data_IF_355458266963
#
_entry.id   IF_355458266963
#
_cell.length_a   1.000
_cell.length_b   1.000
_cell.length_c   1.000
_cell.angle_alpha   90.00
_cell.angle_beta   90.00
_cell.angle_gamma   90.00
#
_symmetry.space_group_name_H-M   'P 1'
#
loop_
_entity.id
_entity.type
_entity.pdbx_description
1 polymer ?
#
# COMPACT_ATOMS: atom_id res chain seq x y z
N UNK A 1 67.00 15.60 15.87
CA UNK A 1 66.32 16.93 16.12
C UNK A 1 64.90 17.48 16.09
N UNK A 2 64.68 17.14 17.05
CA UNK A 2 63.65 17.97 18.42
C UNK A 2 62.37 18.43 17.26
N UNK A 3 61.04 17.82 18.11
CA UNK A 3 59.69 17.54 19.58
C UNK A 3 59.78 18.92 19.38
N UNK A 4 58.37 18.86 19.24
CA UNK A 4 57.59 18.60 20.49
C UNK A 4 56.08 18.97 20.47
N UNK A 5 55.44 18.77 20.93
CA UNK A 5 54.68 18.60 22.24
C UNK A 5 53.44 19.29 22.13
N UNK A 6 52.19 18.72 22.55
CA UNK A 6 51.22 19.35 23.24
C UNK A 6 50.00 20.94 23.28
N UNK A 7 48.99 21.00 23.48
CA UNK A 7 47.84 20.69 24.33
C UNK A 7 46.79 21.47 23.75
N UNK A 8 45.93 20.98 24.31
CA UNK A 8 44.87 20.48 25.25
C UNK A 8 43.37 21.87 24.93
N UNK A 9 43.07 20.78 25.42
CA UNK A 9 41.20 21.33 25.91
C UNK A 9 40.50 23.14 26.12
N UNK A 10 39.30 22.67 25.79
CA UNK A 10 38.28 22.94 26.37
C UNK A 10 36.94 22.72 25.56
N UNK A 11 35.93 21.97 26.05
CA UNK A 11 34.85 22.16 26.48
C UNK A 11 33.63 23.56 26.96
N UNK A 12 32.61 23.80 25.90
CA UNK A 12 31.96 24.14 26.54
C UNK A 12 30.10 23.89 25.42
N UNK A 13 29.79 23.07 26.65
CA UNK A 13 28.30 23.07 26.53
C UNK A 13 27.35 24.42 26.47
N UNK A 14 26.58 24.20 25.65
CA UNK A 14 25.28 24.70 25.59
C UNK A 14 24.16 24.15 25.02
N UNK A 15 23.29 23.64 25.06
CA UNK A 15 21.76 23.63 25.64
C UNK A 15 21.03 24.72 25.05
N UNK A 16 20.36 24.77 23.63
CA UNK A 16 18.73 25.77 23.51
C UNK A 16 18.16 24.67 22.83
N UNK A 17 17.45 23.81 23.60
CA UNK A 17 15.89 24.01 23.88
C UNK A 17 14.75 24.47 22.94
N UNK A 18 13.80 23.35 22.53
CA UNK A 18 13.29 22.90 21.84
C UNK A 18 11.79 24.00 22.26
N UNK A 19 11.06 24.85 21.75
CA UNK A 19 9.65 24.54 22.19
C UNK A 19 8.58 24.26 20.64
N UNK A 20 7.99 23.57 20.32
CA UNK A 20 6.86 23.80 19.45
C UNK A 20 6.16 22.61 19.27
N UNK A 21 5.91 21.38 20.43
CA UNK A 21 5.10 19.98 19.71
C UNK A 21 3.91 20.01 20.68
N UNK A 22 3.14 21.28 20.61
CA UNK A 22 2.20 21.09 21.66
C UNK A 22 0.84 21.53 21.59
N UNK A 23 0.57 22.07 20.60
CA UNK A 23 -0.40 22.80 19.64
C UNK A 23 -1.10 22.08 18.59
N UNK A 24 -0.49 20.78 18.05
CA UNK A 24 -1.25 19.91 16.98
C UNK A 24 -2.06 19.26 17.41
N UNK A 25 -2.40 18.86 18.96
CA UNK A 25 -3.15 17.43 18.87
C UNK A 25 -4.35 17.74 19.47
N UNK A 26 -5.00 19.33 19.68
CA UNK A 26 -5.87 19.39 20.32
C UNK A 26 -7.12 19.73 18.94
N UNK A 27 -6.96 19.77 17.99
CA UNK A 27 -7.72 19.90 16.57
C UNK A 27 -8.68 18.79 15.98
N UNK A 28 -7.49 17.94 16.39
CA UNK A 28 -8.20 16.11 16.15
C UNK A 28 -9.08 15.64 16.95
N UNK A 29 -9.13 15.91 18.08
CA UNK A 29 -10.45 15.21 18.85
C UNK A 29 -11.66 16.14 18.76
N UNK A 30 -11.81 16.89 18.37
CA UNK A 30 -13.34 17.66 18.56
C UNK A 30 -13.98 17.36 17.52
N UNK A 31 -13.16 16.88 15.98
CA UNK A 31 -13.76 16.41 15.29
C UNK A 31 -14.76 14.82 15.18
N UNK A 32 -14.24 14.61 15.81
CA UNK A 32 -14.80 12.99 16.51
C UNK A 32 -15.61 13.03 17.01
N UNK A 33 -15.86 13.98 17.68
CA UNK A 33 -17.44 14.02 19.13
C UNK A 33 -18.65 14.21 18.05
N UNK A 34 -19.04 14.73 17.03
CA UNK A 34 -20.01 15.15 16.66
C UNK A 34 -20.67 14.36 15.56
N UNK A 35 -20.51 12.99 16.07
CA UNK A 35 -21.38 11.91 14.86
C UNK A 35 -21.89 10.40 15.67
N UNK A 36 -21.51 10.39 16.96
CA UNK A 36 -22.17 9.50 18.03
C UNK A 36 -23.25 10.01 18.80
N UNK A 37 -24.34 10.33 18.21
CA UNK A 37 -25.47 10.41 18.51
C UNK A 37 -26.69 10.14 18.24
N UNK A 38 -27.11 8.92 17.63
CA UNK A 38 -28.49 8.30 17.24
C UNK A 38 -28.53 6.71 17.26
N UNK A 39 -29.65 6.46 18.33
CA UNK A 39 -30.63 4.43 18.15
C UNK A 39 -29.22 3.94 19.07
N UNK A 40 -29.58 3.29 20.14
CA UNK A 40 -29.64 2.16 20.36
C UNK A 40 -30.51 1.54 19.93
N UNK A 41 -30.49 0.42 19.23
CA UNK A 41 -31.97 -0.96 18.92
C UNK A 41 -31.21 -2.44 19.47
N UNK A 42 -32.03 -2.84 20.09
CA UNK A 42 -31.66 -4.59 20.19
C UNK A 42 -31.16 -5.52 19.08
N UNK A 43 -30.57 -6.40 18.91
CA UNK A 43 -30.53 -7.37 18.32
C UNK A 43 -29.44 -7.97 17.85
N UNK A 44 -29.18 -8.89 18.43
CA UNK A 44 -27.99 -9.99 17.90
C UNK A 44 -27.34 -10.28 16.50
N UNK A 45 -26.21 -9.22 15.93
CA UNK A 45 -26.14 -8.95 15.32
C UNK A 45 -24.33 -9.81 14.96
N UNK A 46 -24.32 -10.56 14.02
CA UNK A 46 -22.79 -11.27 13.84
C UNK A 46 -22.32 -10.55 12.81
N UNK A 47 -20.70 -10.02 13.54
CA UNK A 47 -19.89 -9.04 13.11
C UNK A 47 -19.80 -9.58 11.47
N UNK A 48 -21.02 -8.94 10.44
CA UNK A 48 -20.16 -8.99 9.35
C UNK A 48 -19.71 -7.40 9.22
N UNK A 49 -18.64 -7.62 8.67
CA UNK A 49 -17.42 -6.57 8.71
C UNK A 49 -18.35 -5.61 7.24
N UNK A 50 -18.43 -4.41 7.43
CA UNK A 50 -19.18 -3.50 6.95
C UNK A 50 -18.54 -3.01 5.36
N UNK A 51 -19.18 -3.77 4.22
CA UNK A 51 -18.70 -4.19 3.01
C UNK A 51 -18.81 -2.71 2.37
N UNK A 52 -17.14 -2.23 2.29
CA UNK A 52 -17.08 -1.02 1.65
C UNK A 52 -17.15 -0.66 0.22
N UNK A 53 -17.94 -1.29 -0.19
CA UNK A 53 -18.53 -1.38 -1.83
C UNK A 53 -19.09 0.02 -2.33
N UNK A 54 -19.15 0.95 -1.39
CA UNK A 54 -19.79 2.31 -1.91
C UNK A 54 -18.26 3.14 -2.50
N UNK A 55 -17.05 2.92 -1.69
CA UNK A 55 -16.22 3.89 -2.11
C UNK A 55 -15.10 3.28 -3.61
N UNK A 56 -15.12 3.69 -4.20
CA UNK A 56 -14.42 3.58 -5.47
C UNK A 56 -13.15 4.67 -5.68
N UNK A 57 -12.43 4.99 -4.36
CA UNK A 57 -11.11 5.76 -4.77
C UNK A 57 -10.39 5.78 -3.40
N UNK A 58 -9.16 5.88 -2.81
CA UNK A 58 -8.50 5.70 -1.73
C UNK A 58 -7.27 7.26 -2.02
N UNK A 59 -7.33 7.22 -0.56
CA UNK A 59 -6.03 8.78 -0.71
C UNK A 59 -5.15 7.53 0.22
N UNK A 60 -4.34 8.22 0.02
CA UNK A 60 -2.40 7.64 0.73
C UNK A 60 -2.77 7.54 2.47
N UNK A 61 -3.39 8.32 2.96
CA UNK A 61 -4.05 7.98 4.58
C UNK A 61 -4.71 6.89 4.58
N UNK A 62 -5.87 7.05 3.75
CA UNK A 62 -6.62 5.76 4.07
C UNK A 62 -5.95 4.42 3.55
N UNK A 63 -5.04 4.09 2.57
CA UNK A 63 -4.01 3.56 2.61
C UNK A 63 -3.02 3.16 3.40
N UNK A 64 -2.57 3.82 4.73
CA UNK A 64 -1.87 3.93 5.44
C UNK A 64 -2.87 3.27 6.53
N UNK A 65 -3.95 3.64 6.63
CA UNK A 65 -4.30 3.13 7.79
C UNK A 65 -5.77 1.86 7.95
N UNK A 66 -5.24 1.35 5.74
CA UNK A 66 -5.27 -0.20 5.41
C UNK A 66 -4.63 -1.05 6.08
N UNK A 67 -3.23 -0.39 5.82
CA UNK A 67 -2.43 -0.94 6.66
C UNK A 67 -2.02 -1.20 8.43
N UNK A 68 -2.41 -0.27 8.80
CA UNK A 68 -2.91 -0.26 10.23
C UNK A 68 -3.89 -1.55 10.54
N UNK A 69 -5.07 -1.59 9.81
CA UNK A 69 -5.80 -2.34 9.78
C UNK A 69 -7.27 -1.64 10.55
N UNK A 70 -7.28 -0.07 10.00
CA UNK A 70 -8.14 0.41 10.37
C UNK A 70 -8.86 0.10 9.66
N UNK A 71 -8.96 0.09 8.13
CA UNK A 71 -9.96 0.37 7.01
C UNK A 71 -10.94 -0.65 7.01
N UNK A 72 -10.66 -2.35 7.04
CA UNK A 72 -11.23 -3.58 6.90
C UNK A 72 -11.32 -4.43 8.12
N UNK A 73 -10.56 -3.93 9.62
CA UNK A 73 -10.80 -4.09 10.70
C UNK A 73 -9.83 -5.43 10.95
N UNK A 74 -9.79 -5.75 12.20
CA UNK A 74 -8.98 -6.60 12.69
C UNK A 74 -8.85 -7.94 11.71
N UNK A 75 -8.04 -8.82 11.89
CA UNK A 75 -7.62 -10.06 11.43
C UNK A 75 -8.03 -10.01 9.81
N UNK A 76 -8.59 -9.45 8.90
CA UNK A 76 -8.87 -9.01 7.20
C UNK A 76 -7.17 -8.27 6.94
N UNK A 77 -7.28 -8.09 5.48
CA UNK A 77 -6.38 -7.71 4.61
C UNK A 77 -6.14 -6.57 5.16
N UNK A 78 -4.59 -6.58 4.88
CA UNK A 78 -3.58 -5.27 4.87
C UNK A 78 -2.76 -4.84 3.88
N UNK A 79 -2.65 -4.02 3.49
CA UNK A 79 -1.62 -3.45 2.96
C UNK A 79 -0.12 -3.39 3.91
N UNK A 80 0.73 -3.49 3.38
CA UNK A 80 2.45 -3.17 3.77
C UNK A 80 2.25 -1.79 4.32
N UNK A 81 2.86 -0.87 4.91
CA UNK A 81 3.56 0.10 5.74
C UNK A 81 5.03 0.49 5.07
N UNK A 82 4.85 1.75 5.01
CA UNK A 82 6.47 2.83 5.22
C UNK A 82 6.79 2.53 3.49
N UNK A 83 7.99 1.93 3.73
CA UNK A 83 8.53 1.86 2.54
C UNK A 83 8.54 0.67 1.61
N UNK A 84 7.64 -0.29 1.99
CA UNK A 84 6.56 -1.36 1.27
C UNK A 84 5.27 -0.96 0.67
N UNK A 85 4.95 0.30 0.81
CA UNK A 85 4.10 0.64 0.66
C UNK A 85 3.76 1.32 -0.66
N UNK A 86 3.78 0.39 -2.06
CA UNK A 86 4.01 0.58 -3.58
C UNK A 86 2.83 1.33 -4.16
N UNK A 87 2.15 1.90 -3.55
CA UNK A 87 0.90 3.10 -3.36
C UNK A 87 0.87 4.24 -3.18
N UNK A 88 0.53 5.22 -3.80
CA UNK A 88 -0.18 6.47 -3.31
C UNK A 88 -1.66 6.49 -3.33
N UNK A 89 -1.90 6.21 -3.98
CA UNK A 89 -3.82 6.40 -4.33
C UNK A 89 -4.27 5.41 -5.24
N UNK A 90 -5.31 4.78 -5.19
CA UNK A 90 -6.38 3.96 -5.72
C UNK A 90 -7.32 4.99 -6.46
N UNK A 91 -7.07 5.25 -7.90
CA UNK A 91 -8.15 6.77 -8.30
C UNK A 91 -9.38 5.93 -8.78
N UNK A 92 -9.33 4.41 -8.87
CA UNK A 92 -10.57 4.01 -9.22
C UNK A 92 -10.40 2.53 -8.85
N UNK A 93 -11.34 1.82 -8.23
CA UNK A 93 -11.80 0.18 -7.96
C UNK A 93 -13.62 0.10 -8.40
N UNK A 94 -13.59 -0.81 -8.96
CA UNK A 94 -14.72 -1.44 -9.11
C UNK A 94 -15.10 -2.88 -9.43
N UNK A 95 -15.85 -3.67 -8.67
CA UNK A 95 -16.69 -4.94 -8.55
C UNK A 95 -16.70 -5.45 -10.13
N UNK A 96 -17.01 -4.82 -10.98
CA UNK A 96 -17.35 -4.93 -12.41
C UNK A 96 -16.62 -4.06 -13.17
N UNK A 97 -16.95 -3.92 -14.67
CA UNK A 97 -16.07 -3.53 -15.81
C UNK A 97 -14.73 -4.75 -15.85
N UNK A 98 -14.04 -3.51 -16.14
CA UNK A 98 -12.17 -4.10 -16.80
C UNK A 98 -12.06 -5.02 -17.74
N UNK A 99 -11.03 -5.59 -18.15
CA UNK A 99 -10.98 -6.63 -19.56
C UNK A 99 -12.14 -7.89 -19.47
N UNK A 100 -12.08 -8.48 -18.15
CA UNK A 100 -12.72 -9.41 -17.98
C UNK A 100 -14.26 -9.25 -17.52
N UNK A 101 -14.98 -7.96 -17.25
CA UNK A 101 -16.17 -8.05 -16.44
C UNK A 101 -16.54 -8.09 -15.32
N UNK A 102 -15.17 -8.07 -14.18
CA UNK A 102 -15.67 -8.74 -12.86
C UNK A 102 -14.56 -7.77 -11.79
N UNK A 103 -14.14 -6.66 -12.60
CA UNK A 103 -13.69 -5.94 -11.57
C UNK A 103 -12.31 -5.33 -12.24
N UNK A 104 -11.95 -3.88 -11.69
CA UNK A 104 -10.67 -3.30 -12.18
C UNK A 104 -10.27 -2.80 -10.97
N UNK A 105 -8.89 -2.36 -10.90
CA UNK A 105 -8.40 -1.64 -10.09
C UNK A 105 -7.11 -0.35 -10.98
N UNK A 106 -7.09 0.51 -10.80
CA UNK A 106 -6.73 1.49 -11.46
C UNK A 106 -5.79 2.21 -9.80
N UNK A 107 -4.63 2.03 -9.86
CA UNK A 107 -4.02 2.78 -8.70
C UNK A 107 -2.51 3.93 -8.83
N UNK A 108 -1.65 4.59 -8.31
CA UNK A 108 -0.79 5.24 -8.55
C UNK A 108 -0.25 5.09 -7.72
N UNK A 109 1.11 5.31 -8.15
CA UNK A 109 2.35 5.68 -6.95
C UNK A 109 3.26 7.20 -7.86
N UNK A 110 3.70 8.03 -7.06
CA UNK A 110 4.18 9.37 -7.43
C UNK A 110 5.74 8.94 -7.23
N UNK A 111 6.60 8.92 -8.40
CA UNK A 111 8.27 9.27 -8.51
C UNK A 111 9.09 10.39 -8.53
N UNK A 112 9.31 10.23 -7.36
CA UNK A 112 10.68 11.46 -6.71
C UNK A 112 12.31 10.48 -6.98
N UNK A 113 12.88 11.36 -7.06
CA UNK A 113 14.36 11.16 -7.50
C UNK A 113 14.87 10.49 -6.03
N UNK A 114 14.17 10.95 -4.78
CA UNK A 114 14.77 10.35 -3.06
C UNK A 114 14.06 9.45 -2.60
N UNK A 115 13.57 8.40 -3.43
CA UNK A 115 12.41 7.56 -3.50
C UNK A 115 13.31 6.66 -2.94
N UNK A 116 13.27 5.79 -1.73
CA UNK A 116 14.60 4.93 -1.06
C UNK A 116 15.22 3.87 -1.82
N UNK A 117 14.53 3.38 -2.74
CA UNK A 117 14.80 2.81 -3.95
C UNK A 117 16.15 2.96 -5.01
N UNK A 118 16.20 3.77 -5.16
CA UNK A 118 17.03 4.37 -5.90
C UNK A 118 17.93 5.23 -5.81
N UNK A 119 18.96 5.01 -4.20
CA UNK A 119 19.91 4.93 -3.71
C UNK A 119 20.61 3.16 -3.69
N UNK A 120 19.84 2.80 -3.77
CA UNK A 120 20.10 0.82 -3.50
C UNK A 120 20.05 0.29 -4.86
N UNK A 121 19.31 0.80 -5.89
CA UNK A 121 19.29 -0.22 -7.08
C UNK A 121 19.37 0.58 -8.16
N UNK A 122 20.41 0.91 -8.55
CA UNK A 122 22.08 0.62 -8.30
C UNK A 122 22.91 1.70 -7.71
N UNK A 123 23.55 2.05 -7.31
CA UNK A 123 24.43 3.39 -6.75
C UNK A 123 25.60 4.16 -8.03
N UNK A 124 25.01 3.44 -9.22
CA UNK A 124 25.66 4.56 -10.18
C UNK A 124 24.71 4.40 -11.42
N UNK A 125 23.73 3.43 -11.29
CA UNK A 125 22.31 3.50 -12.01
C UNK A 125 21.12 3.40 -11.55
N UNK A 126 20.51 4.67 -11.43
CA UNK A 126 19.10 4.30 -10.27
C UNK A 126 17.76 3.91 -11.32
N UNK A 127 17.70 2.60 -10.68
CA UNK A 127 16.29 2.35 -10.90
C UNK A 127 15.29 1.76 -10.44
N UNK A 128 14.13 1.53 -10.26
CA UNK A 128 13.10 1.37 -9.52
C UNK A 128 13.33 -0.28 -9.61
N UNK A 129 13.36 -1.05 -8.67
CA UNK A 129 13.78 -2.41 -8.67
C UNK A 129 12.05 -3.19 -9.06
N UNK A 130 12.33 -3.83 -10.69
CA UNK A 130 10.96 -4.73 -11.10
C UNK A 130 10.02 -5.38 -10.13
N UNK A 131 10.61 -6.06 -9.30
CA UNK A 131 9.54 -7.00 -8.16
C UNK A 131 9.23 -5.56 -7.36
N UNK A 132 9.30 -4.40 -7.40
CA UNK A 132 8.66 -3.93 -6.09
C UNK A 132 7.11 -3.26 -6.40
N UNK A 133 7.20 -3.24 -8.39
CA UNK A 133 6.02 -2.80 -9.26
C UNK A 133 5.06 -4.05 -9.37
N UNK A 134 5.60 -5.44 -9.07
CA UNK A 134 4.95 -6.85 -9.36
C UNK A 134 4.54 -6.78 -7.65
N UNK A 135 4.91 -6.56 -6.47
CA UNK A 135 4.40 -6.22 -5.38
C UNK A 135 3.73 -5.37 -5.39
N UNK A 136 3.53 -4.25 -5.99
CA UNK A 136 2.42 -3.39 -5.54
C UNK A 136 1.12 -3.82 -6.42
N UNK A 137 1.32 -4.89 -8.13
CA UNK A 137 -0.10 -5.62 -8.28
C UNK A 137 -0.19 -6.68 -7.49
N UNK A 138 0.15 -7.43 -6.60
CA UNK A 138 -0.15 -8.42 -5.60
C UNK A 138 -1.00 -7.75 -4.42
N UNK A 139 -1.01 -6.40 -3.69
CA UNK A 139 -0.79 -5.55 -2.93
C UNK A 139 -2.14 -5.19 -3.38
N UNK A 140 -2.75 -4.63 -5.06
CA UNK A 140 -4.15 -4.35 -5.33
C UNK A 140 -5.10 -5.60 -5.13
N UNK A 141 -4.71 -6.73 -5.67
CA UNK A 141 -5.26 -7.12 -5.42
C UNK A 141 -6.13 -8.13 -4.12
N UNK A 142 -4.87 -7.78 -3.64
CA UNK A 142 -5.56 -8.32 -1.93
C UNK A 142 -6.31 -6.90 -1.05
N UNK A 143 -5.70 -5.64 -1.95
CA UNK A 143 -6.54 -4.66 -1.25
C UNK A 143 -8.11 -5.03 -1.67
N UNK A 144 -8.02 -5.47 -2.94
CA UNK A 144 -9.54 -5.86 -3.91
C UNK A 144 -10.63 -6.66 -2.63
N UNK A 145 -9.48 -8.22 -2.68
CA UNK A 145 -10.11 -8.98 -1.79
C UNK A 145 -11.01 -8.57 -0.64
N UNK A 146 -10.13 -7.67 -0.06
CA UNK A 146 -10.79 -6.91 1.16
C UNK A 146 -11.92 -6.01 1.28
N UNK A 147 -11.75 -5.12 -0.07
CA UNK A 147 -12.57 -4.30 -0.60
C UNK A 147 -14.06 -5.19 -0.46
N UNK A 148 -13.91 -6.02 -1.21
CA UNK A 148 -15.44 -6.63 -1.69
C UNK A 148 -15.62 -7.06 -0.10
N UNK A 149 -14.98 -6.94 1.05
CA UNK A 149 -15.66 -7.66 2.45
C UNK A 149 -15.15 -8.92 2.71
N UNK A 150 -13.97 -9.59 2.19
CA UNK A 150 -13.83 -10.85 2.21
C UNK A 150 -12.80 -10.81 3.78
N UNK A 151 -12.90 -11.98 4.44
CA UNK A 151 -11.91 -12.05 5.68
C UNK A 151 -10.42 -12.79 5.14
N UNK A 152 -9.67 -12.47 6.24
CA UNK A 152 -8.48 -13.30 6.13
C UNK A 152 -7.32 -12.05 5.90
N UNK A 153 -6.26 -12.62 6.22
CA UNK A 153 -4.86 -12.19 5.88
C UNK A 153 -4.39 -12.54 4.60
N UNK A 154 -3.62 -11.49 3.66
CA UNK A 154 -3.61 -11.69 2.35
C UNK A 154 -2.27 -12.17 2.26
N UNK A 155 -2.05 -13.01 1.22
CA UNK A 155 -0.27 -13.76 0.74
C UNK A 155 -0.36 -13.64 -0.67
N UNK A 156 0.48 -13.50 -1.33
CA UNK A 156 0.81 -13.41 -2.60
C UNK A 156 1.25 -14.89 -2.98
N UNK A 157 0.59 -15.73 -3.88
CA UNK A 157 0.60 -17.15 -3.86
C UNK A 157 1.70 -17.55 -5.49
N UNK A 158 2.15 -16.53 -6.21
CA UNK A 158 2.30 -16.06 -7.32
C UNK A 158 2.05 -15.98 -8.78
N UNK A 159 2.32 -16.05 -9.70
CA UNK A 159 1.82 -15.55 -11.14
C UNK A 159 2.37 -16.72 -12.53
N UNK A 160 1.30 -16.23 -13.68
CA UNK A 160 2.11 -17.20 -14.55
C UNK A 160 2.88 -16.62 -14.99
N UNK A 161 3.21 -15.15 -15.60
CA UNK A 161 4.12 -15.07 -16.30
C UNK A 161 4.21 -13.79 -16.49
N UNK A 162 5.43 -12.80 -16.11
CA UNK A 162 5.75 -11.63 -15.99
C UNK A 162 6.99 -11.18 -17.21
N UNK A 163 6.47 -9.79 -17.86
CA UNK A 163 7.41 -9.35 -18.64
C UNK A 163 7.83 -8.10 -18.45
N UNK A 164 8.94 -7.74 -18.49
CA UNK A 164 9.46 -6.25 -18.21
C UNK A 164 9.92 -5.56 -19.42
N UNK A 165 9.43 -4.53 -20.05
CA UNK A 165 9.73 -4.30 -21.34
C UNK A 165 10.37 -2.92 -20.90
N UNK A 166 10.57 -2.47 -19.98
CA UNK A 166 10.93 -1.27 -19.70
C UNK A 166 11.62 -0.60 -18.38
N UNK A 167 11.57 0.36 -17.46
CA UNK A 167 12.38 0.84 -16.44
C UNK A 167 11.59 1.54 -16.38
N UNK A 168 11.71 2.15 -14.52
CA UNK A 168 11.20 3.08 -14.18
C UNK A 168 12.68 4.32 -13.35
N UNK A 169 12.78 5.43 -14.05
CA UNK A 169 14.23 6.05 -13.74
C UNK A 169 13.99 7.13 -12.74
N UNK A 170 14.30 7.77 -11.93
CA UNK A 170 14.14 9.37 -11.32
C UNK A 170 13.78 10.03 -11.88
N UNK A 171 13.62 10.49 -12.83
CA UNK A 171 13.38 11.56 -14.00
C UNK A 171 11.98 11.54 -13.99
N UNK A 172 11.10 10.32 -14.15
CA UNK A 172 9.92 9.82 -14.27
C UNK A 172 8.94 10.41 -13.55
N UNK A 173 7.59 10.57 -13.69
CA UNK A 173 6.87 11.45 -12.83
C UNK A 173 6.24 10.82 -11.96
N UNK A 174 5.32 9.31 -12.86
CA UNK A 174 4.26 8.41 -12.33
C UNK A 174 4.54 7.27 -12.54
N UNK A 175 3.74 6.46 -11.90
CA UNK A 175 3.43 4.76 -12.28
C UNK A 175 1.77 4.70 -12.04
N UNK A 176 1.70 3.91 -12.77
CA UNK A 176 -0.17 3.89 -13.12
C UNK A 176 0.31 2.21 -12.79
N UNK A 177 -0.87 1.73 -11.91
CA UNK A 177 -0.93 0.28 -11.92
C UNK A 177 -2.57 -0.27 -12.78
N UNK A 178 -2.43 -0.95 -13.46
CA UNK A 178 -4.10 -0.97 -14.15
C UNK A 178 -3.80 -3.20 -13.58
N UNK A 179 -5.15 -3.24 -12.65
CA UNK A 179 -5.21 -4.84 -12.65
C UNK A 179 -6.82 -5.09 -13.02
N UNK A 180 -6.75 -6.03 -13.79
CA UNK A 180 -8.07 -6.70 -14.33
C UNK A 180 -8.45 -8.05 -13.69
N UNK A 181 -9.68 -8.10 -13.37
CA UNK A 181 -9.99 -9.29 -11.95
C UNK A 181 -10.34 -10.34 -13.04
N UNK A 182 -9.73 -11.49 -13.30
CA UNK A 182 -10.09 -12.54 -13.95
C UNK A 182 -11.09 -13.42 -13.30
N UNK A 183 -10.52 -13.50 -11.92
CA UNK A 183 -11.46 -14.97 -11.27
C UNK A 183 -11.40 -14.78 -10.12
N UNK A 184 -12.51 -14.76 -8.66
CA UNK A 184 -12.45 -14.65 -7.73
C UNK A 184 -13.00 -16.24 -7.57
N UNK A 185 -12.22 -17.09 -6.32
CA UNK A 185 -12.75 -18.27 -5.71
C UNK A 185 -13.16 -17.97 -4.35
N UNK A 186 -14.17 -17.90 -4.26
CA UNK A 186 -14.98 -17.76 -2.83
C UNK A 186 -15.32 -19.24 -2.06
N UNK A 187 -14.26 -19.89 -1.53
CA UNK A 187 -14.51 -21.10 -1.04
C UNK A 187 -13.62 -21.75 0.38
N UNK A 188 -13.12 -22.34 1.02
CA UNK A 188 -12.67 -22.34 2.28
C UNK A 188 -11.28 -21.63 2.15
N UNK A 189 -10.81 -21.33 0.95
CA UNK A 189 -9.78 -20.19 0.94
C UNK A 189 -10.53 -19.56 -0.21
N UNK A 190 -10.10 -18.39 0.47
CA UNK A 190 -10.64 -16.65 -0.49
C UNK A 190 -9.75 -16.66 -1.34
N UNK A 191 -9.60 -17.11 -2.88
CA UNK A 191 -8.69 -16.33 -3.89
C UNK A 191 -8.93 -15.61 -5.31
N UNK A 192 -8.09 -14.38 -5.45
CA UNK A 192 -8.45 -13.66 -6.24
C UNK A 192 -7.25 -13.97 -7.22
N UNK A 193 -7.61 -13.92 -8.95
CA UNK A 193 -6.63 -14.44 -9.74
C UNK A 193 -6.53 -12.86 -10.97
N UNK A 194 -6.30 -12.63 -11.32
CA UNK A 194 -5.70 -11.10 -11.56
C UNK A 194 -4.87 -10.94 -13.05
N UNK A 195 -4.65 -10.29 -14.17
CA UNK A 195 -4.06 -9.60 -14.92
C UNK A 195 -3.64 -8.42 -14.66
N UNK A 196 -2.33 -7.94 -14.57
CA UNK A 196 -1.84 -6.56 -14.28
C UNK A 196 -1.06 -5.78 -15.50
N UNK A 197 -1.06 -4.82 -15.70
CA UNK A 197 0.09 -4.42 -16.19
C UNK A 197 0.56 -2.77 -15.61
N UNK A 198 1.82 -2.51 -15.55
CA UNK A 198 2.37 -1.34 -15.26
C UNK A 198 2.71 0.05 -16.19
N UNK A 199 2.51 0.83 -16.26
CA UNK A 199 2.85 2.00 -16.87
C UNK A 199 3.76 2.88 -16.44
N UNK A 200 4.76 3.71 -16.58
CA UNK A 200 5.22 4.90 -16.39
C UNK A 200 5.25 6.08 -17.60
N UNK A 201 4.95 7.27 -16.97
CA UNK A 201 4.27 8.73 -17.48
C UNK A 201 3.27 7.72 -18.67
N UNK A 202 2.46 6.96 -18.76
CA UNK A 202 1.59 6.53 -19.88
C UNK A 202 2.19 5.44 -20.71
N UNK A 203 2.98 5.19 -20.40
CA UNK A 203 3.73 4.43 -21.40
C UNK A 203 4.14 2.79 -20.48
N UNK A 204 3.48 1.16 -20.96
CA UNK A 204 3.36 0.59 -20.59
C UNK A 204 4.74 -0.28 -20.38
N UNK A 205 5.14 -0.64 -19.59
CA UNK A 205 6.67 -1.19 -19.36
C UNK A 205 6.71 -2.51 -18.47
N UNK A 206 5.33 -3.22 -18.01
CA UNK A 206 5.27 -4.46 -17.37
C UNK A 206 4.42 -4.75 -17.59
N UNK A 207 3.92 -6.45 -17.81
CA UNK A 207 2.83 -6.97 -17.72
C UNK A 207 2.48 -8.47 -17.05
N UNK A 208 1.85 -8.82 -16.07
CA UNK A 208 2.06 -9.72 -15.44
C UNK A 208 0.86 -10.23 -15.62
N UNK A 209 0.38 -12.05 -15.76
CA UNK A 209 -0.71 -12.41 -16.50
C UNK A 209 -0.57 -13.82 -15.24
N UNK A 210 -1.78 -13.66 -14.71
CA UNK A 210 -2.27 -14.44 -13.47
C UNK A 210 -1.65 -14.55 -12.30
N UNK A 211 -1.52 -12.76 -11.69
CA UNK A 211 -1.79 -12.81 -10.30
C UNK A 211 -2.17 -13.70 -9.66
N UNK A 212 -1.55 -14.34 -8.54
CA UNK A 212 -2.93 -14.79 -7.33
C UNK A 212 -2.54 -13.94 -5.99
N UNK A 213 -3.44 -14.11 -5.53
CA UNK A 213 -3.84 -13.63 -3.73
C UNK A 213 -4.50 -14.58 -3.46
N UNK A 214 -4.06 -15.06 -2.23
CA UNK A 214 -5.27 -15.78 -1.02
C UNK A 214 -5.56 -14.67 0.23
N UNK A 215 -6.87 -14.90 0.79
CA UNK A 215 -6.97 -14.49 2.31
C UNK A 215 -6.98 -15.72 2.84
N UNK A 216 -6.07 -15.41 4.07
CA UNK A 216 -5.96 -16.44 5.15
C UNK A 216 -6.26 -16.33 6.62
N UNK A 217 -7.48 -17.06 7.26
CA UNK A 217 -7.74 -16.83 8.58
C UNK A 217 -6.91 -16.91 9.13
N UNK A 218 -6.43 -18.37 9.57
CA UNK A 218 -4.79 -18.79 9.91
C UNK A 218 -3.91 -19.00 8.87
N UNK A 219 -2.81 -17.83 9.74
CA UNK A 219 -1.40 -18.51 8.40
C UNK A 219 -0.11 -19.25 9.76
N UNK A 220 -0.57 -19.53 10.30
CA UNK A 220 0.18 -20.94 11.36
C UNK A 220 0.74 -21.78 10.74
N UNK A 221 0.18 -22.40 9.67
CA UNK A 221 0.18 -23.42 8.55
C UNK A 221 0.89 -23.12 7.35
N UNK A 222 0.88 -21.51 6.68
CA UNK A 222 1.22 -21.31 5.71
C UNK A 222 3.26 -21.01 5.41
#
# INVERSE_FOLDING_TARGET
MDSAILTDKDSVEQSAKLPNQLIALDLCASAIKLSTQNKAASGNDRHLGKIMTGQSAFTKEELVACGHGELFGEGNARLPVDNMLMLDRINYISSEGGANGKGEIIAELDIHPDLWFFDCHFPSDPVMPGCLGLDAMWQLVGFFLGWRGNPGRGRALGCGEVKFTGQILPTASKVTYNINIKRIIERKLVMGIADGSVSVDGREIYTANDLRVGLFQSTESF
#
